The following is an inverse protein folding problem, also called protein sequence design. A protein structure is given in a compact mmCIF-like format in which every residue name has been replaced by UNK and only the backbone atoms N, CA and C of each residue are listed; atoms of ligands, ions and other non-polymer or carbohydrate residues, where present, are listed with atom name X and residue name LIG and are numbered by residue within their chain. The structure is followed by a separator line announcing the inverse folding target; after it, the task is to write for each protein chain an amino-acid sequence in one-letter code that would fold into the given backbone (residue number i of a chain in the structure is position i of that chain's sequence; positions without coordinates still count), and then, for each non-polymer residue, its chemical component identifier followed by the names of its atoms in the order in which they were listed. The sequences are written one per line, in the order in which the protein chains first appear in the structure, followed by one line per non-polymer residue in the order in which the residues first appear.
data_IF_729360855348
#
_entry.id   IF_729360855348
#
_cell.length_a   1.000
_cell.length_b   1.000
_cell.length_c   1.000
_cell.angle_alpha   90.00
_cell.angle_beta   90.00
_cell.angle_gamma   90.00
#
_symmetry.space_group_name_H-M   'P 1'
#
loop_
_entity.id
_entity.type
_entity.pdbx_description
1 polymer ?
#
# COMPACT_ATOMS: atom_id res chain seq x y z
N UNK A 1 50.94 12.59 6.43
CA UNK A 1 49.59 12.02 7.48
C UNK A 1 48.13 12.69 7.28
N UNK A 2 47.63 11.77 6.43
CA UNK A 2 46.16 12.21 6.12
C UNK A 2 45.14 10.74 5.71
N UNK A 3 46.22 9.93 5.95
CA UNK A 3 45.80 8.23 6.06
C UNK A 3 44.42 7.30 6.56
N UNK A 4 44.63 8.08 7.90
CA UNK A 4 43.55 7.38 8.51
C UNK A 4 42.47 7.80 8.90
N UNK A 5 41.79 8.81 8.78
CA UNK A 5 40.41 9.19 8.64
C UNK A 5 39.58 9.25 7.55
N UNK A 6 40.43 9.09 6.43
CA UNK A 6 40.07 8.48 5.15
C UNK A 6 39.74 7.16 4.91
N UNK A 7 40.08 6.08 5.66
CA UNK A 7 40.09 4.85 5.32
C UNK A 7 39.18 4.38 6.20
N UNK A 8 38.36 5.19 7.33
CA UNK A 8 37.50 4.96 8.41
C UNK A 8 36.23 5.51 8.05
N UNK A 9 36.40 6.72 6.68
CA UNK A 9 34.89 7.12 6.31
C UNK A 9 34.65 6.34 5.26
N UNK A 10 35.96 5.76 4.53
CA UNK A 10 35.85 4.35 3.79
C UNK A 10 34.94 3.03 3.90
N UNK A 11 35.55 2.66 5.13
CA UNK A 11 34.99 1.62 5.79
C UNK A 11 33.53 1.50 6.42
N UNK A 12 33.01 2.63 6.82
CA UNK A 12 31.79 3.13 7.10
C UNK A 12 30.48 3.27 5.97
N UNK A 13 31.33 3.34 4.69
CA UNK A 13 30.17 3.52 3.81
C UNK A 13 30.04 2.46 2.83
N UNK A 14 31.08 1.26 3.18
CA UNK A 14 31.21 0.10 2.58
C UNK A 14 30.21 -0.83 3.48
N UNK A 15 30.05 -0.62 4.75
CA UNK A 15 29.22 -1.00 5.96
C UNK A 15 27.79 -1.18 6.13
N UNK A 16 27.42 0.24 5.20
CA UNK A 16 25.76 0.17 5.28
C UNK A 16 25.39 -1.09 4.46
N UNK A 17 24.28 -1.85 4.38
CA UNK A 17 23.60 -2.83 4.18
C UNK A 17 22.71 -2.25 3.07
N UNK A 18 23.15 -2.86 1.71
CA UNK A 18 22.41 -2.48 0.68
C UNK A 18 21.75 -3.31 0.62
N UNK A 19 20.07 -3.01 1.24
CA UNK A 19 19.31 -3.24 0.64
C UNK A 19 18.77 -4.22 -0.88
N UNK A 20 18.55 -5.33 -1.39
CA UNK A 20 18.59 -4.99 -2.55
C UNK A 20 17.21 -5.18 -3.06
N UNK A 21 17.80 -3.89 -4.19
CA UNK A 21 16.66 -3.36 -4.94
C UNK A 21 15.78 -3.93 -5.85
N UNK A 22 15.54 -5.58 -5.76
CA UNK A 22 15.05 -6.56 -6.38
C UNK A 22 13.42 -6.81 -6.02
N UNK A 23 12.65 -6.25 -4.92
CA UNK A 23 11.38 -6.48 -4.31
C UNK A 23 10.54 -4.94 -5.39
N UNK A 24 11.31 -3.90 -5.81
CA UNK A 24 10.43 -3.17 -6.24
C UNK A 24 10.33 -2.99 -7.85
N UNK A 25 11.22 -4.28 -8.29
CA UNK A 25 10.89 -4.12 -9.93
C UNK A 25 10.21 -5.09 -10.45
N UNK A 26 9.27 -6.13 -9.23
CA UNK A 26 8.09 -6.87 -9.39
C UNK A 26 6.98 -6.45 -10.19
N UNK A 27 6.54 -5.85 -9.54
CA UNK A 27 5.09 -4.66 -9.48
C UNK A 27 5.28 -3.67 -10.90
N UNK A 28 5.80 -3.58 -11.78
CA UNK A 28 6.11 -2.81 -13.14
C UNK A 28 5.78 -3.53 -14.45
N UNK A 29 5.62 -5.25 -14.31
CA UNK A 29 5.43 -5.56 -15.50
C UNK A 29 4.07 -6.39 -16.27
N UNK A 30 2.92 -5.35 -15.90
CA UNK A 30 2.02 -5.79 -16.43
C UNK A 30 1.53 -4.91 -17.63
N UNK A 31 2.40 -5.20 -18.51
CA UNK A 31 1.88 -5.20 -20.34
C UNK A 31 2.84 -5.94 -20.95
N UNK A 32 2.21 -6.90 -21.36
CA UNK A 32 3.21 -7.75 -22.64
C UNK A 32 1.99 -8.54 -22.95
N UNK A 33 2.03 -8.26 -24.66
CA UNK A 33 0.84 -8.58 -25.28
C UNK A 33 1.55 -9.64 -26.12
N UNK A 34 1.51 -10.99 -25.21
CA UNK A 34 1.93 -12.36 -25.95
C UNK A 34 1.78 -13.44 -25.23
N UNK A 35 0.89 -14.22 -25.63
CA UNK A 35 0.13 -15.15 -24.89
C UNK A 35 1.55 -16.28 -24.72
N UNK A 36 1.53 -16.30 -23.28
CA UNK A 36 1.95 -17.08 -22.48
C UNK A 36 1.43 -17.71 -21.39
N UNK A 37 1.12 -18.69 -20.88
CA UNK A 37 0.51 -18.94 -19.80
C UNK A 37 0.83 -18.67 -18.49
N UNK A 38 0.44 -17.63 -17.52
CA UNK A 38 0.91 -17.15 -16.41
C UNK A 38 0.60 -18.29 -14.89
N UNK A 39 0.83 -19.12 -15.17
CA UNK A 39 1.22 -19.98 -13.97
C UNK A 39 2.22 -19.65 -13.13
N UNK A 40 2.78 -18.71 -12.76
CA UNK A 40 3.14 -18.67 -11.39
C UNK A 40 2.47 -18.67 -10.15
N UNK A 41 2.66 -19.55 -9.45
CA UNK A 41 2.37 -19.93 -7.97
C UNK A 41 2.75 -18.12 -7.17
N UNK A 42 1.70 -17.17 -7.33
CA UNK A 42 1.40 -15.94 -6.24
C UNK A 42 1.52 -16.43 -5.22
N UNK A 43 2.27 -16.28 -4.18
CA UNK A 43 2.56 -16.55 -2.89
C UNK A 43 1.07 -16.08 -1.92
N UNK A 44 0.43 -16.60 -0.79
CA UNK A 44 -0.44 -15.69 -0.72
C UNK A 44 0.00 -14.80 0.24
N UNK A 45 -0.43 -13.15 -0.42
CA UNK A 45 -0.09 -12.37 0.22
C UNK A 45 -0.89 -12.43 1.46
N UNK A 46 -0.84 -12.66 2.88
CA UNK A 46 -1.34 -12.66 3.98
C UNK A 46 -0.91 -11.07 4.66
N UNK A 47 -1.16 -10.12 3.76
CA UNK A 47 -1.06 -9.05 3.76
C UNK A 47 -2.69 -8.38 4.28
N UNK A 48 -2.59 -7.41 4.95
CA UNK A 48 -4.18 -6.37 4.96
C UNK A 48 -4.90 -6.27 3.80
N UNK A 49 -5.81 -6.13 3.25
CA UNK A 49 -6.59 -6.39 2.23
C UNK A 49 -5.91 -5.23 1.24
N UNK A 50 -5.66 -5.20 0.11
CA UNK A 50 -5.80 -3.87 -1.01
C UNK A 50 -6.34 -3.57 -0.78
N UNK A 51 -6.71 -1.81 -0.14
CA UNK A 51 -7.69 -0.91 -0.74
C UNK A 51 -7.75 -0.59 -2.04
N UNK A 52 -6.96 -0.73 -2.89
CA UNK A 52 -7.55 -0.47 -4.17
C UNK A 52 -8.13 -1.31 -5.39
N UNK A 53 -8.23 -2.78 -4.31
CA UNK A 53 -8.19 -4.08 -4.75
C UNK A 53 -10.27 -4.10 -4.51
N UNK A 54 -10.47 -3.90 -3.34
CA UNK A 54 -11.37 -3.73 -3.29
C UNK A 54 -11.97 -2.76 -3.32
N UNK A 55 -11.82 -1.47 -3.80
CA UNK A 55 -12.36 -0.27 -4.57
C UNK A 55 -12.75 -0.68 -5.69
N UNK A 56 -11.80 -1.94 -6.98
CA UNK A 56 -12.10 -2.06 -8.04
C UNK A 56 -13.49 -3.27 -8.32
N UNK A 57 -13.21 -4.50 -6.60
CA UNK A 57 -14.52 -5.04 -6.72
C UNK A 57 -15.81 -4.48 -6.56
N UNK A 58 -15.79 -3.56 -5.79
CA UNK A 58 -16.93 -2.69 -5.72
C UNK A 58 -17.41 -1.99 -6.72
N UNK A 59 -16.42 -1.25 -7.72
CA UNK A 59 -16.84 -0.57 -8.92
C UNK A 59 -17.60 -1.92 -9.54
N UNK A 60 -16.56 -3.32 -9.62
CA UNK A 60 -17.24 -4.42 -10.94
C UNK A 60 -18.76 -4.80 -10.26
N UNK A 61 -19.01 -4.69 -8.87
CA UNK A 61 -20.18 -5.14 -8.36
C UNK A 61 -21.31 -4.30 -8.82
N UNK A 62 -20.96 -2.35 -8.53
CA UNK A 62 -21.88 -1.40 -9.00
C UNK A 62 -22.35 -1.24 -10.97
N UNK A 63 -21.04 -2.18 -11.36
CA UNK A 63 -21.34 -2.07 -12.83
C UNK A 63 -22.43 -2.91 -13.16
N UNK A 64 -22.11 -4.17 -12.50
CA UNK A 64 -23.05 -5.27 -12.32
C UNK A 64 -24.28 -5.30 -12.08
N UNK A 65 -24.94 -4.71 -11.18
CA UNK A 65 -25.77 -3.80 -10.46
C UNK A 65 -26.47 -2.45 -11.64
N UNK A 66 -25.95 -1.43 -12.06
CA UNK A 66 -26.22 -0.83 -13.05
C UNK A 66 -26.92 -1.90 -14.37
N UNK A 67 -26.07 -2.84 -14.83
CA UNK A 67 -26.37 -3.75 -16.00
C UNK A 67 -27.72 -4.59 -14.87
N UNK A 68 -28.77 -4.05 -13.78
CA UNK A 68 -29.64 -4.97 -14.03
C UNK A 68 -29.51 -6.30 -13.20
N UNK A 69 -28.28 -7.21 -13.30
CA UNK A 69 -28.24 -8.43 -12.53
C UNK A 69 -28.34 -8.26 -11.07
N UNK A 70 -29.16 -9.09 -10.60
CA UNK A 70 -28.92 -9.13 -8.98
C UNK A 70 -27.59 -9.61 -8.09
N UNK A 71 -28.26 -9.06 -7.37
CA UNK A 71 -26.69 -9.18 -5.91
C UNK A 71 -26.08 -10.30 -6.00
N UNK A 72 -26.78 -11.62 -6.45
CA UNK A 72 -26.37 -12.96 -5.99
C UNK A 72 -25.20 -12.96 -7.80
N UNK A 73 -25.42 -12.79 -8.63
CA UNK A 73 -25.01 -12.75 -9.52
C UNK A 73 -23.82 -11.51 -10.02
N UNK A 74 -24.10 -10.14 -9.47
CA UNK A 74 -23.35 -9.02 -9.33
C UNK A 74 -21.68 -10.46 -8.33
N UNK A 75 -22.45 -10.27 -7.31
CA UNK A 75 -21.34 -11.08 -5.95
C UNK A 75 -20.39 -11.80 -6.92
N UNK A 76 -20.79 -12.92 -7.86
CA UNK A 76 -20.50 -14.07 -8.69
C UNK A 76 -19.73 -13.25 -9.59
N UNK A 77 -19.67 -12.37 -10.10
CA UNK A 77 -18.85 -11.78 -11.64
C UNK A 77 -17.66 -11.32 -11.15
N UNK A 78 -17.83 -10.76 -9.54
CA UNK A 78 -16.36 -10.36 -8.49
C UNK A 78 -15.37 -11.92 -8.30
N UNK A 79 -16.74 -12.38 -7.59
CA UNK A 79 -15.71 -14.07 -7.13
C UNK A 79 -15.16 -14.27 -8.41
N UNK A 80 -15.59 -14.25 -9.98
CA UNK A 80 -15.13 -14.91 -10.76
C UNK A 80 -13.50 -14.19 -11.48
N UNK A 81 -13.90 -12.83 -11.02
CA UNK A 81 -12.75 -11.77 -11.36
C UNK A 81 -11.41 -12.26 -10.67
N UNK A 82 -11.19 -13.05 -9.81
CA UNK A 82 -10.25 -13.59 -9.06
C UNK A 82 -10.01 -14.47 -9.92
N UNK A 83 -8.40 -15.18 -9.96
CA UNK A 83 -8.63 -16.43 -9.88
C UNK A 83 -8.30 -17.18 -9.34
N UNK A 84 -7.89 -18.82 -9.14
CA UNK A 84 -8.31 -19.82 -8.25
C UNK A 84 -7.90 -19.54 -6.41
N UNK A 85 -7.14 -18.52 -6.55
CA UNK A 85 -6.80 -18.11 -5.18
C UNK A 85 -6.92 -16.58 -4.01
N UNK A 86 -7.17 -16.79 -2.94
CA UNK A 86 -6.82 -15.24 -2.54
C UNK A 86 -8.15 -15.54 -1.32
N UNK A 87 -7.62 -15.12 -0.32
CA UNK A 87 -8.62 -14.61 1.31
C UNK A 87 -10.12 -13.90 0.51
N UNK A 88 -10.22 -12.73 -0.50
CA UNK A 88 -11.02 -12.28 -0.54
C UNK A 88 -11.35 -13.01 -1.69
N UNK A 89 -11.16 -13.50 -2.62
CA UNK A 89 -11.76 -14.43 -3.57
C UNK A 89 -12.62 -15.31 -2.54
N UNK A 90 -11.86 -15.84 -1.64
CA UNK A 90 -13.00 -17.11 -0.53
C UNK A 90 -14.07 -16.14 -0.18
N UNK A 91 -13.68 -14.92 0.47
CA UNK A 91 -14.89 -13.84 1.45
C UNK A 91 -16.26 -13.60 0.21
N UNK A 92 -16.12 -13.43 -0.97
CA UNK A 92 -16.94 -13.11 -2.36
C UNK A 92 -17.71 -14.47 -3.06
N UNK A 93 -16.88 -15.75 -2.61
CA UNK A 93 -17.59 -16.90 -3.19
C UNK A 93 -18.09 -17.56 -1.69
N UNK A 94 -17.91 -17.21 -0.56
CA UNK A 94 -18.93 -17.62 0.56
C UNK A 94 -20.42 -16.75 0.16
N UNK A 95 -20.06 -15.22 0.25
CA UNK A 95 -21.36 -14.67 0.24
C UNK A 95 -22.45 -14.73 -0.70
N UNK A 96 -21.72 -14.94 -2.27
CA UNK A 96 -22.60 -16.03 -3.00
C UNK A 96 -23.02 -17.27 -2.94
N UNK A 97 -22.40 -18.06 -1.86
CA UNK A 97 -23.22 -19.22 -1.93
C UNK A 97 -24.11 -18.93 -0.77
N UNK A 98 -24.14 -18.83 0.21
CA UNK A 98 -24.86 -17.87 1.34
C UNK A 98 -26.31 -17.43 0.27
N UNK A 99 -25.99 -16.67 -0.31
CA UNK A 99 -27.10 -15.68 -1.09
C UNK A 99 -27.90 -16.96 -1.74
N UNK A 100 -26.93 -17.98 -2.71
CA UNK A 100 -27.64 -19.15 -3.26
C UNK A 100 -28.66 -20.68 -2.35
N UNK A 101 -27.97 -20.39 -0.71
CA UNK A 101 -28.81 -21.48 0.22
C UNK A 101 -29.54 -20.55 0.54
N UNK A 102 -30.09 -19.31 0.07
CA UNK A 102 -31.49 -18.54 0.40
C UNK A 102 -30.98 -17.63 2.36
N UNK A 103 -29.96 -17.90 2.39
CA UNK A 103 -29.69 -17.32 3.65
C UNK A 103 -29.85 -15.88 3.86
N UNK A 104 -30.38 -15.18 4.80
CA UNK A 104 -30.75 -14.11 5.09
C UNK A 104 -29.80 -12.66 4.57
N UNK A 105 -29.86 -11.36 3.72
CA UNK A 105 -28.61 -11.05 3.47
C UNK A 105 -27.87 -10.66 4.59
N UNK A 106 -28.03 -10.50 5.86
CA UNK A 106 -26.98 -9.57 6.49
C UNK A 106 -26.34 -10.96 7.00
N UNK A 107 -26.73 -12.15 7.39
CA UNK A 107 -25.85 -12.79 7.66
C UNK A 107 -24.27 -13.03 6.41
N UNK A 108 -25.72 -13.46 5.59
CA UNK A 108 -24.52 -13.73 3.96
C UNK A 108 -23.42 -12.77 3.72
N UNK A 109 -23.59 -11.56 4.14
CA UNK A 109 -22.38 -10.66 4.46
C UNK A 109 -22.00 -10.51 5.14
N UNK A 110 -21.79 -10.97 5.71
CA UNK A 110 -21.04 -11.30 7.36
C UNK A 110 -19.82 -11.88 7.06
N UNK A 111 -19.64 -12.79 5.47
CA UNK A 111 -18.73 -13.33 5.30
C UNK A 111 -17.71 -12.03 5.09
N UNK A 112 -17.67 -11.09 4.66
CA UNK A 112 -17.15 -9.86 4.23
C UNK A 112 -16.40 -9.19 5.95
N UNK A 113 -17.07 -9.95 7.09
CA UNK A 113 -17.06 -8.27 8.11
C UNK A 113 -15.28 -8.44 8.09
N UNK A 114 -14.53 -7.33 8.00
CA UNK A 114 -13.10 -6.84 8.40
C UNK A 114 -12.73 -6.28 7.05
N UNK A 115 -13.32 -6.65 6.31
CA UNK A 115 -13.09 -6.21 4.95
C UNK A 115 -13.60 -4.47 4.62
N UNK A 116 -12.91 -3.50 4.04
CA UNK A 116 -12.69 -2.31 4.73
C UNK A 116 -14.03 -1.67 3.63
N UNK A 117 -14.75 -0.67 3.84
CA UNK A 117 -15.76 -0.79 2.51
C UNK A 117 -17.12 -1.54 2.72
N UNK A 118 -16.70 -2.94 2.92
CA UNK A 118 -17.65 -3.75 2.75
C UNK A 118 -18.91 -3.97 3.84
N UNK A 119 -18.83 -3.52 4.73
CA UNK A 119 -19.51 -3.19 5.70
C UNK A 119 -20.83 -2.14 5.27
N UNK A 120 -20.24 -1.18 5.13
CA UNK A 120 -20.92 -0.26 4.27
C UNK A 120 -21.90 -0.81 3.25
N UNK A 121 -21.23 -1.34 2.37
CA UNK A 121 -21.53 -2.14 0.83
C UNK A 121 -22.90 -2.90 1.42
N UNK A 122 -22.54 -3.91 2.19
CA UNK A 122 -23.66 -5.17 3.05
C UNK A 122 -24.73 -4.23 3.76
N UNK A 123 -24.59 -2.86 3.68
CA UNK A 123 -25.81 -2.34 5.06
C UNK A 123 -26.96 -1.77 3.72
N UNK A 124 -25.80 -1.06 2.27
CA UNK A 124 -26.52 -0.45 1.23
C UNK A 124 -27.33 -1.45 0.62
N UNK A 125 -27.00 -3.12 0.49
CA UNK A 125 -27.49 -4.05 -0.45
C UNK A 125 -28.76 -4.33 0.70
N UNK A 126 -28.86 -4.39 2.06
CA UNK A 126 -29.67 -4.96 3.00
C UNK A 126 -30.95 -3.71 3.00
N UNK A 127 -30.99 -2.65 3.02
CA UNK A 127 -31.79 -1.36 2.86
C UNK A 127 -32.14 -1.54 1.23
N UNK A 128 -32.01 -1.79 0.37
CA UNK A 128 -31.99 -1.69 -1.12
C UNK A 128 -33.14 -2.60 -1.23
N UNK A 129 -34.33 -2.79 -1.22
CA UNK A 129 -35.85 -2.80 -1.35
C UNK A 129 -35.80 -1.89 -2.62
N UNK A 130 -34.87 -0.53 -2.64
CA UNK A 130 -35.07 0.25 -3.68
C UNK A 130 -34.29 -0.10 -5.09
N UNK A 131 -34.71 1.18 -5.96
CA UNK A 131 -33.98 0.98 -7.19
C UNK A 131 -32.36 0.90 -7.38
N UNK A 132 -31.73 -0.25 -8.09
CA UNK A 132 -30.32 -0.60 -8.23
C UNK A 132 -29.23 0.38 -8.52
N UNK A 133 -30.15 1.90 -8.66
CA UNK A 133 -29.14 3.10 -9.13
C UNK A 133 -29.27 3.38 -7.69
N UNK A 134 -29.43 3.48 -6.42
CA UNK A 134 -29.06 3.92 -5.17
C UNK A 134 -28.36 3.08 -4.74
N UNK A 135 -28.04 1.69 -5.02
CA UNK A 135 -27.11 0.92 -4.87
C UNK A 135 -25.36 0.87 -5.29
N UNK A 136 -25.49 1.52 -6.74
CA UNK A 136 -24.51 1.85 -7.37
C UNK A 136 -24.09 3.28 -6.90
N UNK A 137 -24.93 4.64 -6.53
CA UNK A 137 -24.20 5.42 -6.48
C UNK A 137 -23.79 5.77 -5.12
N UNK A 138 -23.96 4.23 -3.99
CA UNK A 138 -23.58 3.99 -2.56
C UNK A 138 -22.53 3.34 -2.97
N UNK A 139 -22.39 2.59 -3.47
CA UNK A 139 -20.91 2.21 -3.92
C UNK A 139 -19.83 2.85 -4.70
N UNK A 140 -20.08 3.80 -5.40
CA UNK A 140 -19.62 4.58 -5.95
C UNK A 140 -18.66 5.70 -4.64
N UNK A 141 -19.72 6.28 -3.83
CA UNK A 141 -18.97 6.94 -2.47
C UNK A 141 -17.83 5.76 -1.82
N UNK A 142 -17.92 4.62 -1.18
CA UNK A 142 -17.83 3.77 -1.02
C UNK A 142 -16.34 3.93 -1.66
N UNK A 143 -16.10 3.35 -2.94
CA UNK A 143 -15.13 3.53 -3.93
C UNK A 143 -14.12 5.13 -3.88
N UNK A 144 -14.69 6.16 -3.40
CA UNK A 144 -13.79 7.11 -3.44
C UNK A 144 -13.31 7.17 -2.38
N UNK A 145 -14.01 7.04 -0.86
CA UNK A 145 -13.17 7.19 0.17
C UNK A 145 -12.17 6.08 0.62
N UNK A 146 -12.60 4.60 -0.28
CA UNK A 146 -11.67 3.46 -0.51
C UNK A 146 -10.00 4.05 -0.90
N UNK A 147 -10.23 4.65 -2.05
CA UNK A 147 -9.13 5.58 -3.20
C UNK A 147 -8.24 6.95 -2.22
N UNK A 148 -8.82 7.35 -1.78
CA UNK A 148 -8.79 8.47 -1.00
C UNK A 148 -7.77 8.19 0.36
N UNK A 149 -8.23 7.31 1.25
CA UNK A 149 -8.00 6.76 2.25
C UNK A 149 -5.80 6.19 1.61
N UNK A 150 -6.24 5.30 0.52
CA UNK A 150 -5.25 4.27 -0.40
C UNK A 150 -4.25 5.72 -0.28
N UNK A 151 -4.60 6.64 -0.77
CA UNK A 151 -3.75 7.81 -1.62
C UNK A 151 -3.01 8.08 0.19
N UNK A 152 -4.22 8.72 1.16
CA UNK A 152 -3.00 8.70 2.49
C UNK A 152 -2.38 7.91 2.33
N UNK A 153 -2.46 6.70 2.67
CA UNK A 153 -1.65 6.05 3.44
C UNK A 153 -0.38 5.81 2.30
N UNK A 154 -0.13 5.94 0.86
CA UNK A 154 0.92 5.93 -0.02
C UNK A 154 1.40 7.61 0.43
N UNK A 155 1.00 8.44 0.78
CA UNK A 155 1.40 9.62 0.93
C UNK A 155 2.18 9.90 2.12
N UNK A 156 1.81 9.26 3.60
CA UNK A 156 2.10 9.10 4.35
C UNK A 156 3.38 7.94 4.86
N UNK A 157 3.43 7.06 3.89
CA UNK A 157 4.55 6.04 3.85
C UNK A 157 5.47 7.10 2.95
N UNK A 158 5.30 7.67 1.62
CA UNK A 158 6.52 8.40 0.96
C UNK A 158 6.98 9.34 2.60
N UNK A 159 6.33 9.97 3.04
CA UNK A 159 6.66 10.73 4.10
C UNK A 159 7.90 10.46 5.14
N UNK A 160 7.54 9.20 5.65
CA UNK A 160 8.22 8.53 6.60
C UNK A 160 9.64 7.95 5.94
N UNK A 161 9.54 7.84 4.27
CA UNK A 161 10.66 7.70 3.37
C UNK A 161 11.79 8.81 3.63
N UNK A 162 10.66 9.87 3.61
CA UNK A 162 11.82 11.13 3.45
C UNK A 162 12.33 11.26 4.78
N UNK A 163 11.84 11.10 6.07
CA UNK A 163 12.58 11.36 6.81
C UNK A 163 13.72 10.02 7.41
N UNK A 164 13.36 8.78 6.69
CA UNK A 164 14.61 8.35 7.38
C UNK A 164 15.86 8.39 6.05
N UNK A 165 15.52 9.05 5.05
CA UNK A 165 16.77 9.70 5.06
C UNK A 165 17.41 11.08 5.12
N UNK A 166 16.51 11.60 5.79
CA UNK A 166 17.23 12.82 6.27
C UNK A 166 18.33 12.26 7.55
N UNK A 167 17.74 11.09 8.47
CA UNK A 167 18.85 11.10 9.64
C UNK A 167 20.42 10.77 9.58
N UNK A 168 20.73 9.62 8.42
CA UNK A 168 22.04 9.27 8.12
C UNK A 168 22.52 10.69 7.40
N UNK A 169 22.21 11.82 7.17
CA UNK A 169 22.68 12.77 6.35
C UNK A 169 23.17 13.49 7.07
N UNK A 170 22.07 14.02 8.39
CA UNK A 170 22.12 14.62 9.87
C UNK A 170 23.13 14.17 10.62
N UNK A 171 23.55 12.78 10.61
CA UNK A 171 23.97 12.47 11.46
C UNK A 171 25.98 12.29 11.11
N UNK A 172 26.07 12.41 9.55
CA UNK A 172 27.38 12.39 9.13
C UNK A 172 27.92 13.91 8.71
N UNK A 173 26.71 15.28 8.62
CA UNK A 173 27.55 16.20 8.16
C UNK A 173 27.07 17.44 9.36
N UNK A 174 26.67 16.99 10.84
CA UNK A 174 27.47 17.69 11.82
C UNK A 174 28.46 17.20 12.63
N UNK A 175 28.93 16.36 12.41
CA UNK A 175 30.37 16.07 12.91
C UNK A 175 31.64 16.68 11.62
N UNK A 176 31.28 16.05 10.40
CA UNK A 176 31.85 17.18 9.22
C UNK A 176 31.86 18.69 9.81
N UNK A 177 30.65 19.03 9.46
CA UNK A 177 30.41 20.94 10.17
C UNK A 177 31.97 20.76 11.15
N UNK A 178 31.37 20.51 12.15
CA UNK A 178 32.43 20.61 13.34
C UNK A 178 34.17 20.35 13.28
N UNK A 179 34.01 18.88 12.15
CA UNK A 179 35.91 19.26 11.87
C UNK A 179 36.13 20.12 10.88
N UNK A 180 35.70 20.23 9.94
CA UNK A 180 35.95 21.06 8.83
C UNK A 180 35.64 22.78 8.96
N UNK A 181 34.62 23.43 9.90
CA UNK A 181 34.06 24.23 9.50
C UNK A 181 34.50 25.07 11.01
N UNK A 182 34.71 24.06 12.32
CA UNK A 182 34.68 24.78 13.67
C UNK A 182 36.02 24.57 13.99
N UNK A 183 36.57 23.72 13.84
CA UNK A 183 37.64 23.28 14.27
C UNK A 183 39.16 24.26 13.62
N UNK A 184 38.88 24.76 12.49
CA UNK A 184 40.38 25.91 11.72
C UNK A 184 39.90 27.34 12.94
N UNK A 185 38.82 27.12 12.87
CA UNK A 185 38.66 29.01 13.12
C UNK A 185 38.77 28.73 15.04
N UNK A 186 38.44 28.14 15.95
CA UNK A 186 39.07 27.58 17.09
C UNK A 186 40.35 27.95 17.27
N UNK A 187 41.09 26.82 16.53
CA UNK A 187 42.59 26.81 16.48
C UNK A 187 43.20 28.16 15.94
N UNK A 188 42.36 28.85 15.09
CA UNK A 188 43.16 30.17 14.67
C UNK A 188 42.97 31.11 15.50
N UNK A 189 41.61 31.23 16.35
CA UNK A 189 41.87 32.18 17.71
C UNK A 189 42.49 31.61 18.89
N UNK A 190 42.53 30.93 19.15
CA UNK A 190 43.39 30.37 20.27
C UNK A 190 45.09 30.86 19.77
N UNK A 191 45.39 30.57 18.88
CA UNK A 191 46.80 31.06 18.14
C UNK A 191 47.13 32.05 18.42
N UNK A 192 46.16 32.94 18.08
CA UNK A 192 46.63 34.88 17.83
C UNK A 192 46.25 35.03 19.68
N UNK A 193 45.32 34.44 20.32
CA UNK A 193 45.05 34.62 21.78
C UNK A 193 46.78 34.40 22.90
N UNK A 194 47.20 33.30 22.43
CA UNK A 194 48.71 32.67 22.99
C UNK A 194 49.85 33.02 22.24
N UNK A 195 49.72 33.36 21.36
CA UNK A 195 51.09 33.65 20.33
C UNK A 195 50.92 34.97 20.53
N UNK A 196 50.96 36.27 21.20
CA UNK A 196 50.91 37.26 21.43
C UNK A 196 51.88 37.94 22.78
N UNK A 197 52.70 37.11 23.03
CA UNK A 197 53.42 37.58 24.29
C UNK A 197 55.29 37.20 23.18
#
# INVERSE_FOLDING_TARGET
MITVPTAILLGAALAMPAAPPRSRLSDSSAHNPSGAPLNSPKAPRDGPPDRHRIASDIELFAACFRAGLPVSAAAEAVANSYGSEGGLADKWRRVVAYHQLGVEPERAWSAMDGVPGCEELASLVALSHASGSAVAEGCERIVATLREEAADDATAAAERAGVLISIPLAAFFLPAFFVLGLAPVVIGLGSQMFGGQ
#
